data_IF_826194062960
#
_entry.id   IF_826194062960
#
_cell.length_a   1.000
_cell.length_b   1.000
_cell.length_c   1.000
_cell.angle_alpha   90.00
_cell.angle_beta   90.00
_cell.angle_gamma   90.00
#
_symmetry.space_group_name_H-M   'P 1'
#
loop_
_entity.id
_entity.type
_entity.pdbx_description
1 polymer ?
#
# COMPACT_ATOMS: atom_id res chain seq x y z
N UNK A 1 7.57 3.43 -4.55
CA UNK A 1 6.06 2.73 -3.48
C UNK A 1 6.32 1.28 -3.92
N UNK A 2 5.69 0.27 -3.27
CA UNK A 2 5.65 -1.09 -3.70
C UNK A 2 5.11 -1.71 -3.06
N UNK A 3 3.50 -2.93 -3.67
CA UNK A 3 3.04 -3.39 -3.10
C UNK A 3 3.78 -5.42 -2.63
N UNK A 4 3.55 -5.60 -1.86
CA UNK A 4 3.93 -6.88 -1.78
C UNK A 4 2.91 -7.83 -0.79
N UNK A 5 2.85 -9.51 -1.09
CA UNK A 5 2.26 -10.14 -0.45
C UNK A 5 2.66 -10.93 0.20
N UNK A 6 2.80 -11.04 1.49
CA UNK A 6 2.88 -11.87 2.89
C UNK A 6 1.54 -12.27 3.39
N UNK A 7 2.03 -13.73 3.67
CA UNK A 7 0.53 -14.73 4.24
C UNK A 7 -1.16 -14.48 3.55
N UNK A 8 -1.21 -14.48 2.43
CA UNK A 8 -1.93 -14.25 1.40
C UNK A 8 -2.57 -12.39 1.56
N UNK A 9 -2.29 -11.69 2.93
CA UNK A 9 -2.52 -10.36 2.53
C UNK A 9 -1.25 -9.29 1.53
N UNK A 10 -2.15 -7.90 1.20
CA UNK A 10 -1.23 -6.95 0.69
C UNK A 10 -0.94 -6.14 1.32
N UNK A 11 0.24 -5.67 0.99
CA UNK A 11 0.69 -4.65 1.75
C UNK A 11 1.73 -3.73 0.89
N UNK A 12 1.60 -2.35 1.25
CA UNK A 12 1.91 -1.49 0.09
C UNK A 12 3.17 -1.14 1.02
N UNK A 13 4.63 -0.68 0.47
CA UNK A 13 5.44 0.37 1.33
C UNK A 13 5.47 1.38 0.55
N UNK A 14 5.82 2.34 1.65
CA UNK A 14 5.77 3.66 1.11
C UNK A 14 6.70 4.81 1.92
N UNK A 15 6.45 6.13 1.73
CA UNK A 15 6.99 6.60 2.67
C UNK A 15 6.43 7.16 3.84
N UNK A 16 7.19 7.73 5.39
CA UNK A 16 6.43 8.08 5.98
C UNK A 16 5.05 9.29 5.93
N UNK A 17 3.93 9.79 6.57
CA UNK A 17 3.03 10.56 6.62
C UNK A 17 2.37 10.93 4.76
N UNK A 18 3.07 9.89 4.23
CA UNK A 18 2.13 9.91 2.65
C UNK A 18 0.50 9.41 3.02
N UNK A 19 -0.58 10.26 2.80
CA UNK A 19 -1.65 10.06 2.82
C UNK A 19 -2.51 9.31 1.19
N UNK A 20 -3.32 8.92 1.15
CA UNK A 20 -4.25 8.33 0.02
C UNK A 20 -4.61 9.10 -0.74
N UNK A 21 -4.52 9.95 -0.60
CA UNK A 21 -4.56 11.61 -1.33
C UNK A 21 -3.57 11.78 -2.49
N UNK A 22 -2.53 11.74 -1.58
CA UNK A 22 -1.20 12.14 -2.02
C UNK A 22 -0.48 11.01 -2.47
N UNK A 23 -0.92 9.55 -2.57
CA UNK A 23 -0.48 8.50 -3.38
C UNK A 23 -1.36 8.29 -4.75
N UNK A 24 -2.71 8.79 -4.50
CA UNK A 24 -3.18 9.17 -5.64
C UNK A 24 -2.48 9.94 -6.71
N UNK A 25 -2.44 11.34 -6.38
CA UNK A 25 -2.37 12.47 -7.15
C UNK A 25 -1.17 12.57 -7.68
N UNK A 26 0.60 11.21 -6.86
CA UNK A 26 1.38 11.03 -7.48
C UNK A 26 1.40 9.84 -8.74
N UNK A 27 0.70 8.85 -8.48
CA UNK A 27 0.28 7.78 -9.55
C UNK A 27 -0.37 8.73 -10.89
N UNK A 28 -1.23 9.51 -10.44
CA UNK A 28 -2.11 10.56 -11.38
C UNK A 28 -1.73 11.19 -12.19
N UNK A 29 -0.49 12.24 -11.59
CA UNK A 29 0.60 13.03 -12.11
C UNK A 29 1.76 12.47 -13.05
N UNK A 30 2.52 11.41 -12.38
CA UNK A 30 3.34 11.11 -13.08
C UNK A 30 3.45 9.68 -13.42
N UNK A 31 1.46 9.24 -13.98
CA UNK A 31 1.97 8.34 -15.34
C UNK A 31 1.28 8.51 -16.85
N UNK A 32 1.89 9.94 -17.21
CA UNK A 32 1.94 10.48 -18.25
C UNK A 32 0.07 10.67 -18.54
N UNK A 33 -0.74 10.76 -18.03
CA UNK A 33 -2.45 10.28 -17.86
C UNK A 33 -2.46 12.57 -18.55
N UNK A 34 -3.15 11.96 -19.29
CA UNK A 34 -3.95 13.64 -19.86
C UNK A 34 -4.82 13.98 -19.19
N UNK A 35 -4.73 14.84 -18.00
CA UNK A 35 -5.73 15.78 -17.04
C UNK A 35 -7.42 15.53 -17.40
N UNK A 36 -8.07 15.16 -16.81
CA UNK A 36 -9.63 14.75 -16.85
C UNK A 36 -9.90 13.81 -17.96
N UNK A 37 -8.65 13.08 -18.80
CA UNK A 37 -9.20 11.67 -19.24
C UNK A 37 -9.63 10.68 -18.64
N UNK A 38 -10.36 9.96 -19.14
CA UNK A 38 -10.87 8.44 -19.02
C UNK A 38 -9.78 7.55 -18.49
N UNK A 39 -8.25 7.83 -18.63
CA UNK A 39 -7.44 7.16 -18.30
C UNK A 39 -7.05 7.25 -16.38
N UNK A 40 -7.08 9.01 -16.26
CA UNK A 40 -6.91 9.72 -15.20
C UNK A 40 -8.23 9.11 -14.29
N UNK A 41 -9.15 9.06 -14.67
CA UNK A 41 -10.45 9.06 -13.95
C UNK A 41 -10.38 7.45 -13.42
N UNK A 42 -10.23 6.50 -14.25
CA UNK A 42 -10.10 5.82 -14.05
C UNK A 42 -9.22 4.83 -13.03
N UNK A 43 -7.93 5.59 -13.02
CA UNK A 43 -6.65 4.76 -12.75
C UNK A 43 -6.66 5.71 -10.87
N UNK A 44 -7.26 6.70 -10.82
CA UNK A 44 -7.84 7.06 -9.83
C UNK A 44 -8.45 6.48 -9.09
N UNK A 45 -10.06 5.82 -9.55
CA UNK A 45 -10.73 5.18 -9.03
C UNK A 45 -9.92 3.90 -8.62
N UNK A 46 -9.46 3.23 -9.63
CA UNK A 46 -8.28 1.95 -9.05
C UNK A 46 -7.56 2.05 -8.15
N UNK A 47 -6.91 3.21 -7.81
CA UNK A 47 -6.04 3.42 -6.70
C UNK A 47 -6.97 3.66 -5.25
N UNK A 48 -7.55 4.46 -5.63
CA UNK A 48 -8.83 4.67 -4.19
C UNK A 48 -9.47 3.70 -3.79
N UNK A 49 -10.00 2.69 -4.87
CA UNK A 49 -10.40 1.47 -4.45
C UNK A 49 -9.52 0.40 -3.64
N UNK A 50 -8.38 0.78 -4.14
CA UNK A 50 -7.02 -0.29 -3.84
C UNK A 50 -6.96 0.22 -2.25
N UNK A 51 -6.81 1.32 -2.54
CA UNK A 51 -6.37 2.14 -0.75
C UNK A 51 -7.57 2.26 0.25
N UNK A 52 -9.07 1.80 -0.40
CA UNK A 52 -9.89 2.32 0.88
C UNK A 52 -9.57 0.99 2.09
N UNK A 53 -10.18 1.76 2.97
CA UNK A 53 -10.03 0.83 4.38
C UNK A 53 -8.25 0.48 4.53
N UNK A 54 -7.57 0.85 3.70
CA UNK A 54 -6.19 0.76 3.80
C UNK A 54 -5.47 0.98 5.41
N UNK A 55 -4.92 0.11 5.90
CA UNK A 55 -5.05 0.87 7.48
C UNK A 55 -2.87 0.89 7.64
N UNK A 56 -1.82 1.91 7.18
CA UNK A 56 -1.21 2.57 8.12
C UNK A 56 -0.55 1.86 9.72
N UNK A 57 -0.03 0.97 9.43
CA UNK A 57 0.33 0.21 10.57
C UNK A 57 1.30 0.65 11.29
N UNK A 58 2.46 1.37 10.83
CA UNK A 58 3.13 2.66 11.83
C UNK A 58 1.86 4.04 12.28
N UNK A 59 1.10 4.50 12.10
CA UNK A 59 0.02 5.30 12.46
C UNK A 59 -0.89 4.61 13.57
N UNK A 60 -1.10 3.18 13.50
CA UNK A 60 -1.91 2.51 13.97
C UNK A 60 -0.75 1.84 15.38
N UNK A 61 0.29 1.65 15.28
CA UNK A 61 1.35 1.68 16.09
C UNK A 61 1.52 2.80 17.21
N UNK A 62 1.79 3.98 16.49
CA UNK A 62 2.20 4.98 17.28
C UNK A 62 0.65 5.52 17.86
N UNK A 63 -0.38 5.07 17.68
CA UNK A 63 -1.42 5.75 18.35
C UNK A 63 -2.30 4.60 19.34
N UNK A 64 -2.08 3.24 19.43
CA UNK A 64 -3.20 2.72 19.75
C UNK A 64 -2.22 1.31 20.50
N UNK A 65 -0.87 0.96 20.34
CA UNK A 65 0.21 0.11 20.49
C UNK A 65 1.29 0.29 20.89
N UNK A 66 1.87 2.07 20.90
CA UNK A 66 3.38 2.20 21.65
C UNK A 66 3.35 2.08 22.91
N UNK A 67 2.49 1.57 24.15
CA UNK A 67 2.46 1.39 25.09
C UNK A 67 2.88 0.19 25.24
N UNK A 68 2.42 -0.66 24.70
CA UNK A 68 2.04 -2.34 24.27
C UNK A 68 3.61 -3.01 23.80
N UNK A 69 4.10 -2.49 23.21
CA UNK A 69 5.26 -2.88 22.54
C UNK A 69 6.24 -1.68 22.14
N UNK A 70 7.55 -2.12 22.78
CA UNK A 70 8.50 -1.44 22.78
C UNK A 70 8.92 -1.04 21.60
N UNK A 71 8.33 -1.76 19.99
CA UNK A 71 9.32 -1.08 18.69
C UNK A 71 8.55 -1.57 17.76
N UNK A 72 8.11 -0.65 16.74
CA UNK A 72 7.18 -1.41 15.30
C UNK A 72 7.73 -2.32 15.41
N UNK A 73 8.77 -2.85 14.98
CA UNK A 73 9.30 -4.47 14.65
C UNK A 73 8.32 -5.47 15.28
N UNK A 74 8.50 -5.21 17.14
CA UNK A 74 7.98 -6.29 17.81
C UNK A 74 6.42 -6.13 18.06
N UNK A 75 5.86 -4.83 17.25
CA UNK A 75 4.34 -4.68 16.82
C UNK A 75 4.09 -5.57 15.90
N UNK A 76 4.44 -5.68 14.49
CA UNK A 76 4.58 -6.49 13.38
C UNK A 76 4.46 -7.77 14.01
N UNK A 77 5.82 -8.63 14.61
CA UNK A 77 6.06 -9.92 15.07
C UNK A 77 4.50 -9.79 15.73
N UNK A 78 4.52 -9.60 16.91
CA UNK A 78 3.45 -10.12 17.89
C UNK A 78 2.30 -9.42 17.51
N UNK A 79 1.60 -8.64 16.88
CA UNK A 79 0.34 -8.04 16.97
C UNK A 79 0.06 -8.48 15.34
N UNK A 80 0.81 -8.12 14.58
CA UNK A 80 0.30 -8.70 13.26
C UNK A 80 1.08 -9.86 12.90
N UNK A 81 1.73 -10.74 14.04
CA UNK A 81 1.64 -11.85 13.11
C UNK A 81 2.83 -12.21 12.17
N UNK A 82 3.72 -11.50 11.60
CA UNK A 82 4.34 -11.29 10.59
C UNK A 82 5.89 -11.88 11.25
N UNK A 83 6.38 -12.91 10.43
CA UNK A 83 7.37 -13.55 10.62
C UNK A 83 8.81 -12.43 10.65
N UNK A 84 9.69 -12.41 11.30
CA UNK A 84 11.21 -11.62 11.65
C UNK A 84 11.48 -11.82 9.88
N UNK A 85 11.54 -12.69 9.18
CA UNK A 85 11.84 -13.07 7.70
C UNK A 85 10.93 -11.92 7.03
N UNK A 86 9.67 -12.19 7.33
CA UNK A 86 8.59 -11.10 6.39
C UNK A 86 8.96 -9.64 6.58
N UNK A 87 9.21 -9.49 8.06
CA UNK A 87 9.33 -7.83 8.46
C UNK A 87 11.09 -7.15 7.59
N UNK A 88 11.69 -8.11 7.90
CA UNK A 88 13.11 -7.59 6.93
C UNK A 88 12.98 -7.83 5.65
N UNK A 89 12.10 -8.55 4.91
CA UNK A 89 11.64 -8.34 3.24
C UNK A 89 11.08 -6.47 3.30
N UNK A 90 10.09 -6.25 4.15
CA UNK A 90 9.78 -4.63 3.82
C UNK A 90 11.13 -3.77 3.73
N UNK A 91 12.40 -4.10 4.35
CA UNK A 91 13.50 -3.37 4.02
C UNK A 91 13.01 -1.65 4.52
N UNK A 92 12.52 -1.75 5.63
CA UNK A 92 11.86 -0.50 6.07
C UNK A 92 13.18 0.26 6.84
N UNK A 93 13.08 1.79 6.26
CA UNK A 93 13.51 2.72 6.63
C UNK A 93 12.96 3.24 7.83
N UNK A 94 13.71 4.31 8.52
CA UNK A 94 12.88 5.13 9.63
C UNK A 94 12.13 6.07 9.02
N UNK A 95 12.52 6.65 7.73
CA UNK A 95 11.22 7.28 6.91
C UNK A 95 9.86 6.44 6.27
N UNK A 96 10.14 4.78 6.36
CA UNK A 96 9.13 4.00 5.66
C UNK A 96 8.39 3.66 6.54
N UNK A 97 6.93 3.42 6.33
CA UNK A 97 5.57 2.44 6.20
C UNK A 97 5.28 1.78 5.70
N UNK A 98 4.20 0.62 6.34
CA UNK A 98 3.85 0.09 5.68
C UNK A 98 1.88 0.08 6.00
N UNK A 99 1.62 -0.03 4.46
CA UNK A 99 0.09 0.10 4.88
C UNK A 99 -0.54 -1.45 4.49
N UNK A 100 -1.81 -1.96 5.53
CA UNK A 100 -1.98 -3.39 5.29
C UNK A 100 -3.52 -3.14 4.55
N UNK A 101 -3.42 -3.64 3.17
CA UNK A 101 -4.45 -3.15 2.38
C UNK A 101 -5.67 -4.27 2.38
N UNK A 102 -7.08 -3.34 3.10
CA UNK A 102 -8.03 -3.97 3.41
C UNK A 102 -8.90 -4.51 2.47
N UNK A 103 -8.75 -5.27 1.02
CA UNK A 103 -9.33 -5.42 0.10
C UNK A 103 -10.73 -6.80 0.77
N UNK A 104 -11.34 -6.31 1.29
CA UNK A 104 -13.07 -7.71 1.19
C UNK A 104 -12.78 -8.27 -0.16
N UNK A 105 -11.93 -9.42 0.38
CA UNK A 105 -12.76 -10.75 -0.83
C UNK A 105 -13.56 -10.61 -1.64
N UNK A 106 -14.67 -10.12 -1.05
CA UNK A 106 -16.27 -9.90 -1.85
C UNK A 106 -16.65 -8.27 -2.56
N UNK A 107 -15.52 -7.40 -2.22
CA UNK A 107 -15.75 -6.76 -3.36
C UNK A 107 -15.13 -6.92 -4.61
N UNK A 108 -16.38 -7.36 -5.85
CA UNK A 108 -16.26 -7.49 -7.40
C UNK A 108 -14.98 -6.44 -7.59
N UNK A 109 -15.04 -5.50 -7.47
CA UNK A 109 -13.82 -4.13 -7.50
C UNK A 109 -12.57 -4.83 -7.15
N UNK A 110 -12.17 -5.43 -5.89
CA UNK A 110 -10.71 -6.27 -5.92
C UNK A 110 -10.17 -7.04 -6.79
N UNK A 111 -11.23 -7.51 -6.81
CA UNK A 111 -10.98 -8.94 -7.66
C UNK A 111 -11.22 -8.53 -9.23
N UNK A 112 -11.42 -7.58 -9.69
CA UNK A 112 -11.22 -7.21 -11.08
C UNK A 112 -9.96 -5.92 -11.35
N UNK A 113 -9.53 -5.71 -10.45
CA UNK A 113 -8.75 -4.73 -10.06
C UNK A 113 -7.46 -5.21 -10.29
N UNK A 114 -7.25 -6.81 -9.50
CA UNK A 114 -5.93 -7.55 -9.02
C UNK A 114 -5.50 -8.73 -10.33
N UNK A 115 -7.03 -9.06 -10.81
CA UNK A 115 -7.03 -9.80 -12.01
C UNK A 115 -7.11 -11.20 -10.82
N UNK A 116 -7.06 -12.52 -11.67
CA UNK A 116 -7.32 -13.85 -10.60
C UNK A 116 -5.93 -14.49 -10.56
N UNK A 117 -5.56 -14.57 -9.26
CA UNK A 117 -4.13 -14.51 -8.59
C UNK A 117 -3.45 -13.34 -8.59
N UNK A 118 -3.55 -12.00 -9.12
CA UNK A 118 -2.63 -10.85 -8.94
C UNK A 118 -2.09 -10.78 -10.16
N UNK A 119 -2.63 -11.50 -10.99
CA UNK A 119 -2.12 -10.95 -12.37
C UNK A 119 -1.89 -9.19 -12.47
N UNK A 120 -2.81 -8.47 -12.05
CA UNK A 120 -2.28 -7.08 -12.64
C UNK A 120 -1.78 -6.34 -11.22
N UNK A 121 -0.88 -6.82 -10.09
CA UNK A 121 -0.31 -6.53 -9.10
C UNK A 121 1.07 -5.90 -9.79
N UNK A 122 2.03 -6.70 -11.13
CA UNK A 122 2.84 -6.43 -11.61
C UNK A 122 2.50 -4.84 -12.34
N UNK A 123 1.72 -4.57 -12.71
CA UNK A 123 1.24 -3.23 -13.64
C UNK A 123 0.96 -2.28 -12.31
N UNK A 124 0.67 -2.44 -11.43
CA UNK A 124 0.38 -1.71 -10.34
C UNK A 124 1.76 -1.32 -9.46
N UNK A 125 2.39 -2.69 -9.37
CA UNK A 125 4.06 -2.24 -9.33
C UNK A 125 4.56 -1.44 -9.98
N UNK A 126 4.56 -1.42 -11.00
CA UNK A 126 5.16 -0.09 -11.86
C UNK A 126 4.50 1.23 -11.87
N UNK A 127 3.15 0.87 -11.77
CA UNK A 127 2.67 2.61 -11.56
C UNK A 127 3.25 3.29 -10.37
N UNK A 128 3.16 2.85 -9.25
CA UNK A 128 3.63 3.07 -7.69
C UNK A 128 4.80 3.31 -7.82
N UNK A 129 6.17 2.51 -8.60
CA UNK A 129 7.36 2.92 -9.02
C UNK A 129 7.80 3.91 -9.83
N UNK A 130 6.92 3.99 -10.50
CA UNK A 130 7.08 5.40 -11.59
C UNK A 130 6.74 6.98 -10.98
N UNK A 131 5.60 6.66 -10.15
CA UNK A 131 5.00 7.61 -9.38
C UNK A 131 5.78 8.27 -8.11
N UNK A 132 6.91 7.63 -7.40
CA UNK A 132 8.31 7.80 -6.74
C UNK A 132 9.45 8.30 -7.50
N UNK A 133 9.94 7.77 -8.81
CA UNK A 133 10.72 7.78 -9.42
C UNK A 133 11.18 9.30 -10.12
N UNK A 134 10.00 9.82 -10.32
CA UNK A 134 10.18 11.34 -11.15
C UNK A 134 10.41 12.53 -9.94
N UNK A 135 10.67 11.65 -8.89
CA UNK A 135 10.79 12.94 -8.18
C UNK A 135 12.46 13.19 -7.95
#
# INVERSE_FOLDING_TARGET
>A
MKIFIINEAYYLKSKNNITVADIINLVCSNCGMKKQSFAERYTRKIISDLLLNAVNLRDKYIKYYKLEYDSFEEFLYQKESLEHEQIKEFWLNDDETIWKLQYSINSYTANNILGYDGENLEIINKALEMAVNEN
#
